data_IF_305657868524
#
_entry.id   IF_305657868524
#
_cell.length_a   1.000
_cell.length_b   1.000
_cell.length_c   1.000
_cell.angle_alpha   90.00
_cell.angle_beta   90.00
_cell.angle_gamma   90.00
#
_symmetry.space_group_name_H-M   'P 1'
#
loop_
_entity.id
_entity.type
_entity.pdbx_description
1 polymer ?
#
# COMPACT_ATOMS: atom_id res chain seq x y z
N UNK A 1 20.86 55.93 46.50
CA UNK A 1 20.43 56.07 46.04
C UNK A 1 20.57 55.71 44.51
N UNK A 2 19.99 54.11 44.80
CA UNK A 2 21.16 53.54 43.23
C UNK A 2 19.99 52.97 42.85
N UNK A 3 19.68 53.17 41.52
CA UNK A 3 18.49 52.92 40.60
C UNK A 3 18.72 52.45 39.90
N UNK A 4 17.85 50.92 40.11
CA UNK A 4 17.92 49.87 39.63
C UNK A 4 17.75 49.50 37.77
N UNK A 5 18.06 49.47 37.30
CA UNK A 5 17.88 49.29 35.42
C UNK A 5 16.94 47.71 35.45
N UNK A 6 16.23 47.95 35.09
CA UNK A 6 15.34 47.05 34.65
C UNK A 6 16.05 46.67 33.19
N UNK A 7 16.29 45.29 33.15
CA UNK A 7 16.86 45.04 31.81
C UNK A 7 15.44 44.39 31.16
N UNK A 8 14.33 45.25 30.47
CA UNK A 8 13.42 44.60 29.56
C UNK A 8 13.75 43.71 28.72
N UNK A 9 14.07 42.31 28.76
CA UNK A 9 14.22 41.59 27.70
C UNK A 9 13.21 41.21 26.87
N UNK A 10 12.43 42.19 26.05
CA UNK A 10 11.18 42.11 25.13
C UNK A 10 11.95 41.22 24.04
N UNK A 11 11.66 39.94 23.81
CA UNK A 11 11.91 39.42 22.45
C UNK A 11 10.77 38.85 21.95
N UNK A 12 9.95 39.17 20.87
CA UNK A 12 8.92 39.14 20.37
C UNK A 12 9.06 37.78 19.93
N UNK A 13 9.32 36.40 20.59
CA UNK A 13 9.59 35.10 20.04
C UNK A 13 8.29 34.46 19.31
N UNK A 14 6.96 35.26 19.17
CA UNK A 14 5.53 34.45 19.07
C UNK A 14 5.24 33.96 17.97
N UNK A 15 5.62 34.66 17.03
CA UNK A 15 5.20 34.42 15.38
C UNK A 15 5.97 33.60 14.73
N UNK A 16 7.34 33.46 15.15
CA UNK A 16 8.02 32.26 14.24
C UNK A 16 7.92 31.08 14.61
N UNK A 17 7.43 30.70 16.32
CA UNK A 17 7.74 29.43 16.97
C UNK A 17 6.21 28.99 16.29
N UNK A 18 4.78 29.55 16.07
CA UNK A 18 3.51 29.17 15.38
C UNK A 18 3.86 28.27 13.87
N UNK A 19 4.84 29.45 13.09
CA UNK A 19 4.72 29.20 11.86
C UNK A 19 5.47 27.92 11.48
N UNK A 20 6.18 27.89 12.62
CA UNK A 20 7.58 26.39 12.80
C UNK A 20 7.09 25.13 13.16
N UNK A 21 5.95 25.26 13.78
CA UNK A 21 5.04 24.38 14.26
C UNK A 21 4.12 24.12 13.34
N UNK A 22 3.44 25.02 12.63
CA UNK A 22 2.51 24.65 11.68
C UNK A 22 2.94 24.16 10.05
N UNK A 23 4.11 24.72 9.85
CA UNK A 23 4.89 24.24 8.83
C UNK A 23 5.59 22.49 8.51
N UNK A 24 6.01 22.32 10.10
CA UNK A 24 6.45 20.96 11.03
C UNK A 24 5.39 19.65 10.88
N UNK A 25 3.88 20.40 11.19
CA UNK A 25 2.87 19.78 11.42
C UNK A 25 2.37 19.28 10.24
N UNK A 26 2.39 20.91 9.03
CA UNK A 26 1.65 20.16 7.38
C UNK A 26 2.51 19.14 6.81
N UNK A 27 4.22 19.61 6.82
CA UNK A 27 5.38 18.15 6.24
C UNK A 27 4.91 17.36 6.85
N UNK A 28 5.05 17.06 8.06
CA UNK A 28 4.44 15.41 8.70
C UNK A 28 3.73 14.95 8.30
N UNK A 29 2.61 15.76 7.83
CA UNK A 29 0.75 15.13 7.27
C UNK A 29 1.29 14.72 5.52
N UNK A 30 2.10 15.84 5.03
CA UNK A 30 2.46 15.36 3.56
C UNK A 30 3.21 14.10 3.63
N UNK A 31 4.33 13.84 4.31
CA UNK A 31 5.14 12.68 4.06
C UNK A 31 4.24 11.42 4.90
N UNK A 32 3.30 11.47 5.54
CA UNK A 32 2.87 10.63 6.12
C UNK A 32 2.04 10.19 5.00
N UNK A 33 1.20 10.94 4.31
CA UNK A 33 0.49 10.92 3.27
C UNK A 33 0.91 9.63 2.00
N UNK A 34 2.19 10.45 1.87
CA UNK A 34 3.63 9.82 0.95
C UNK A 34 3.72 8.68 0.93
N UNK A 35 4.24 8.51 2.33
CA UNK A 35 4.47 7.07 3.15
C UNK A 35 3.51 6.34 2.57
N UNK A 36 2.16 6.34 3.11
CA UNK A 36 1.15 5.01 2.86
C UNK A 36 1.27 4.49 1.51
N UNK A 37 1.26 5.62 0.57
CA UNK A 37 1.23 4.91 -1.34
C UNK A 37 2.63 4.34 -1.68
N UNK A 38 3.59 5.19 -1.12
CA UNK A 38 5.28 4.37 -1.44
C UNK A 38 5.16 3.34 -0.82
N UNK A 39 4.65 2.89 0.31
CA UNK A 39 4.74 1.77 1.37
C UNK A 39 4.01 0.81 0.64
N UNK A 40 2.67 0.90 0.26
CA UNK A 40 1.64 0.28 -0.25
C UNK A 40 2.24 -0.40 -1.61
N UNK A 41 2.95 0.64 -2.37
CA UNK A 41 3.65 0.05 -3.95
C UNK A 41 4.91 -1.07 -3.77
N UNK A 42 5.61 -0.27 -2.54
CA UNK A 42 6.73 -1.42 -2.36
C UNK A 42 6.19 -2.61 -1.98
N UNK A 43 5.58 -2.37 -1.43
CA UNK A 43 5.26 -3.86 -0.36
C UNK A 43 4.58 -4.97 -1.48
N UNK A 44 3.33 -4.22 -2.42
CA UNK A 44 2.54 -4.82 -2.83
C UNK A 44 2.83 -4.99 -4.51
N UNK A 45 3.54 -4.20 -5.25
CA UNK A 45 3.76 -4.05 -6.46
C UNK A 45 5.65 -4.76 -6.80
N UNK A 46 6.26 -4.16 -5.87
CA UNK A 46 7.63 -4.04 -5.84
C UNK A 46 8.34 -5.63 -5.07
N UNK A 47 7.45 -6.27 -4.03
CA UNK A 47 7.94 -7.39 -3.40
C UNK A 47 7.26 -8.68 -3.93
N UNK A 48 8.35 -9.83 -4.34
CA UNK A 48 7.79 -10.58 -5.46
C UNK A 48 6.42 -11.69 -4.50
N UNK A 49 6.43 -12.09 -3.07
CA UNK A 49 5.63 -12.87 -2.93
C UNK A 49 4.25 -11.93 -2.43
N UNK A 50 4.15 -10.99 -1.93
CA UNK A 50 2.74 -10.12 -2.34
C UNK A 50 2.38 -10.07 -3.73
N UNK A 51 2.86 -9.72 -4.62
CA UNK A 51 2.95 -9.68 -5.72
C UNK A 51 2.26 -10.87 -6.48
N UNK A 52 2.55 -11.85 -5.77
CA UNK A 52 2.09 -13.32 -6.03
C UNK A 52 1.15 -13.57 -5.32
N UNK A 53 0.59 -13.41 -4.18
CA UNK A 53 -0.48 -13.41 -3.75
C UNK A 53 -1.55 -12.50 -4.18
N UNK A 54 -1.19 -11.37 -4.36
CA UNK A 54 -2.80 -10.34 -5.11
C UNK A 54 -2.71 -11.15 -6.58
N UNK A 55 -1.79 -11.73 -7.47
CA UNK A 55 -2.56 -12.13 -8.63
C UNK A 55 -3.06 -13.78 -8.58
N UNK A 56 -2.54 -14.18 -7.73
CA UNK A 56 -3.01 -15.31 -7.26
C UNK A 56 -4.79 -16.09 -7.58
N UNK A 57 -5.40 -15.00 -6.95
CA UNK A 57 -6.62 -15.49 -7.55
C UNK A 57 -7.33 -14.57 -8.86
N UNK A 58 -6.68 -14.44 -9.37
CA UNK A 58 -7.60 -13.44 -10.76
C UNK A 58 -7.68 -14.86 -11.73
N UNK A 59 -7.07 -16.19 -12.01
CA UNK A 59 -7.50 -17.03 -12.51
C UNK A 59 -9.03 -18.05 -12.43
N UNK A 60 -8.84 -17.99 -10.74
CA UNK A 60 -10.50 -18.40 -10.13
C UNK A 60 -11.52 -17.02 -10.54
N UNK A 61 -11.48 -15.86 -10.97
CA UNK A 61 -12.39 -14.83 -11.04
C UNK A 61 -13.02 -15.31 -12.26
N UNK A 62 -14.65 -15.11 -12.15
CA UNK A 62 -14.99 -15.44 -13.23
C UNK A 62 -15.09 -14.28 -14.59
N UNK A 63 -14.68 -13.27 -13.65
CA UNK A 63 -14.80 -12.52 -15.08
C UNK A 63 -13.88 -11.99 -15.80
N UNK A 64 -12.55 -12.53 -14.74
CA UNK A 64 -10.97 -12.06 -15.60
C UNK A 64 -11.15 -13.53 -16.23
N UNK A 65 -11.38 -15.06 -15.83
CA UNK A 65 -11.35 -15.98 -16.92
C UNK A 65 -12.20 -16.08 -17.80
N UNK A 66 -13.21 -15.38 -18.13
CA UNK A 66 -13.97 -15.12 -19.29
C UNK A 66 -13.61 -14.02 -19.84
N UNK A 67 -12.77 -13.03 -19.41
CA UNK A 67 -12.30 -11.85 -20.44
C UNK A 67 -11.24 -12.69 -21.28
N UNK A 68 -10.22 -13.50 -20.20
CA UNK A 68 -8.74 -13.93 -21.31
C UNK A 68 -8.95 -15.08 -21.81
N UNK A 69 -10.17 -15.80 -21.57
CA UNK A 69 -10.86 -16.91 -22.43
C UNK A 69 -11.16 -16.25 -23.99
N UNK A 70 -12.06 -15.19 -23.69
CA UNK A 70 -13.03 -14.63 -24.99
C UNK A 70 -11.69 -14.46 -25.80
N UNK A 71 -10.59 -13.18 -25.35
CA UNK A 71 -9.65 -12.64 -25.51
C UNK A 71 -8.59 -13.47 -26.49
N UNK A 72 -8.82 -14.58 -25.68
CA UNK A 72 -7.60 -16.15 -26.54
C UNK A 72 -8.18 -16.60 -27.94
N UNK A 73 -9.25 -17.17 -27.65
CA UNK A 73 -10.26 -17.49 -28.69
C UNK A 73 -10.26 -16.59 -29.68
N UNK A 74 -10.85 -15.29 -29.86
CA UNK A 74 -10.50 -14.37 -30.59
C UNK A 74 -9.57 -14.39 -31.36
N UNK A 75 -8.45 -14.24 -30.55
CA UNK A 75 -7.03 -13.82 -31.59
C UNK A 75 -7.00 -14.96 -32.02
N UNK A 76 -7.10 -16.32 -31.85
CA UNK A 76 -7.31 -17.75 -32.21
C UNK A 76 -8.27 -17.69 -33.44
N UNK A 77 -9.56 -17.47 -33.42
CA UNK A 77 -10.37 -17.06 -34.54
C UNK A 77 -9.79 -15.93 -35.93
N UNK A 78 -9.09 -15.33 -35.26
CA UNK A 78 -8.13 -14.23 -36.51
C UNK A 78 -7.62 -14.70 -37.15
N UNK A 79 -7.18 -15.68 -36.54
CA UNK A 79 -5.40 -16.44 -37.29
C UNK A 79 -6.20 -17.34 -38.27
N UNK A 80 -7.24 -18.18 -37.71
CA UNK A 80 -8.19 -19.58 -38.30
C UNK A 80 -9.39 -19.18 -38.81
N UNK A 81 -9.42 -18.98 -40.18
CA UNK A 81 -11.00 -18.65 -40.53
C UNK A 81 -11.77 -20.16 -40.52
N UNK A 82 -12.57 -20.13 -39.51
CA UNK A 82 -13.16 -21.22 -38.63
C UNK A 82 -14.69 -21.44 -39.77
N UNK A 83 -15.23 -20.49 -39.93
CA UNK A 83 -16.28 -20.62 -40.51
C UNK A 83 -16.11 -21.14 -42.50
N UNK A 84 -14.31 -20.33 -42.80
CA UNK A 84 -14.68 -21.36 -44.22
C UNK A 84 -14.02 -22.61 -43.83
N UNK A 85 -13.64 -23.02 -42.53
CA UNK A 85 -13.31 -24.30 -42.78
C UNK A 85 -14.67 -25.08 -42.61
N UNK A 86 -15.37 -25.03 -41.60
CA UNK A 86 -16.82 -25.76 -41.53
C UNK A 86 -17.47 -25.31 -43.02
N UNK A 87 -17.20 -24.36 -43.76
CA UNK A 87 -18.13 -24.35 -44.40
C UNK A 87 -17.75 -25.51 -46.13
N UNK A 88 -15.89 -25.79 -45.92
CA UNK A 88 -15.85 -26.39 -47.13
C UNK A 88 -15.77 -28.37 -46.64
N UNK A 89 -16.19 -28.38 -45.26
CA UNK A 89 -16.60 -29.93 -45.01
C UNK A 89 -17.85 -30.10 -45.34
N UNK A 90 -19.23 -29.01 -45.05
CA UNK A 90 -20.32 -28.95 -45.27
C UNK A 90 -20.39 -29.32 -46.25
N UNK A 91 -21.70 -30.54 -46.62
CA UNK A 91 -22.34 -30.38 -48.03
C UNK A 91 -23.13 -29.09 -48.55
N UNK A 92 -22.77 -28.50 -49.96
CA UNK A 92 -23.41 -27.47 -50.82
C UNK A 92 -25.00 -27.16 -49.78
N UNK A 93 -26.03 -27.94 -50.05
CA UNK A 93 -27.02 -27.87 -49.37
C UNK A 93 -27.19 -27.27 -47.77
N UNK A 94 -26.24 -27.66 -47.12
CA UNK A 94 -25.85 -27.03 -46.05
C UNK A 94 -25.20 -25.74 -45.31
N UNK A 95 -24.11 -25.41 -46.56
CA UNK A 95 -23.82 -24.13 -46.28
C UNK A 95 -23.83 -23.46 -45.46
N UNK A 96 -25.55 -22.83 -45.42
CA UNK A 96 -25.95 -21.98 -44.77
C UNK A 96 -25.92 -22.12 -42.95
N UNK A 97 -25.19 -23.21 -42.12
CA UNK A 97 -25.28 -23.23 -41.28
C UNK A 97 -24.04 -23.35 -41.05
N UNK A 98 -23.09 -22.75 -41.81
CA UNK A 98 -21.04 -22.39 -41.42
C UNK A 98 -21.27 -21.49 -40.46
N UNK A 99 -22.20 -20.51 -40.66
CA UNK A 99 -21.86 -19.54 -39.58
C UNK A 99 -22.51 -19.86 -38.16
N UNK A 100 -23.72 -20.51 -38.07
CA UNK A 100 -23.91 -20.70 -36.47
C UNK A 100 -23.89 -22.28 -36.44
N UNK A 101 -22.76 -22.53 -36.97
CA UNK A 101 -21.64 -23.88 -36.38
C UNK A 101 -20.66 -23.54 -36.14
N UNK A 102 -20.08 -22.63 -36.88
CA UNK A 102 -19.00 -21.81 -36.34
C UNK A 102 -18.92 -21.40 -35.08
N UNK A 103 -20.07 -20.28 -34.69
CA UNK A 103 -20.29 -19.81 -33.45
C UNK A 103 -20.22 -20.68 -32.31
N UNK A 104 -20.97 -21.51 -32.52
CA UNK A 104 -21.06 -22.52 -31.68
C UNK A 104 -19.81 -23.25 -31.14
N UNK A 105 -18.94 -23.63 -32.12
CA UNK A 105 -17.74 -23.91 -32.07
C UNK A 105 -17.06 -22.90 -31.09
N UNK A 106 -16.78 -21.47 -31.46
CA UNK A 106 -16.44 -20.34 -30.83
C UNK A 106 -17.25 -20.37 -29.25
N UNK A 107 -17.90 -20.62 -29.08
CA UNK A 107 -18.75 -20.71 -27.59
C UNK A 107 -18.35 -22.01 -26.87
N UNK A 108 -18.42 -23.17 -27.43
CA UNK A 108 -17.50 -24.05 -27.01
C UNK A 108 -16.42 -23.94 -26.31
N UNK A 109 -15.55 -23.83 -27.80
CA UNK A 109 -14.15 -23.41 -27.11
C UNK A 109 -14.12 -22.23 -26.07
N UNK A 110 -14.39 -21.05 -26.15
CA UNK A 110 -14.71 -20.27 -24.95
C UNK A 110 -15.15 -20.96 -23.68
N UNK A 111 -16.12 -21.43 -23.32
CA UNK A 111 -16.33 -22.26 -21.67
C UNK A 111 -15.13 -23.24 -21.63
N UNK A 112 -14.43 -24.23 -22.34
CA UNK A 112 -13.72 -25.24 -22.32
C UNK A 112 -12.57 -24.12 -21.81
N UNK A 113 -11.85 -22.98 -22.68
CA UNK A 113 -10.63 -22.05 -22.56
C UNK A 113 -10.87 -21.53 -20.81
N UNK A 114 -11.83 -21.10 -20.54
CA UNK A 114 -12.28 -21.00 -19.20
C UNK A 114 -12.34 -22.03 -17.89
N UNK A 115 -13.10 -23.31 -18.67
CA UNK A 115 -12.49 -24.00 -17.53
C UNK A 115 -10.98 -24.57 -17.14
N UNK A 116 -10.43 -24.28 -18.24
CA UNK A 116 -8.70 -24.50 -18.09
C UNK A 116 -8.35 -23.36 -17.16
N UNK A 117 -8.24 -22.31 -17.57
CA UNK A 117 -7.99 -20.92 -16.82
C UNK A 117 -8.15 -21.11 -15.47
N UNK A 118 -9.48 -21.66 -14.74
CA UNK A 118 -10.22 -21.84 -13.49
C UNK A 118 -9.27 -22.98 -13.22
N UNK A 119 -8.71 -24.28 -13.84
CA UNK A 119 -8.33 -25.22 -13.14
C UNK A 119 -6.68 -25.15 -12.07
N UNK A 120 -6.92 -26.04 -11.32
CA UNK A 120 -5.73 -26.07 -10.59
C UNK A 120 -4.31 -25.77 -10.71
N UNK A 121 -4.16 -27.22 -11.92
CA UNK A 121 -3.31 -26.93 -12.68
C UNK A 121 -2.59 -25.78 -13.54
N UNK A 122 -3.67 -24.88 -13.91
CA UNK A 122 -3.54 -23.75 -14.30
C UNK A 122 -2.80 -22.72 -13.23
N UNK A 123 -3.95 -22.66 -12.20
CA UNK A 123 -3.39 -22.04 -11.04
C UNK A 123 -2.02 -22.08 -10.57
N UNK A 124 -1.42 -23.56 -11.09
CA UNK A 124 0.19 -23.78 -10.16
C UNK A 124 1.35 -23.23 -10.66
N UNK A 125 1.05 -23.08 -12.25
CA UNK A 125 1.88 -22.57 -13.36
C UNK A 125 1.32 -20.82 -13.59
N UNK A 126 0.84 -20.47 -13.42
CA UNK A 126 0.20 -18.71 -12.91
C UNK A 126 0.94 -18.50 -11.66
N UNK A 127 0.88 -19.22 -11.15
CA UNK A 127 1.84 -18.58 -9.87
C UNK A 127 3.27 -18.78 -9.94
N UNK A 128 3.71 -20.15 -10.51
CA UNK A 128 5.10 -19.65 -10.38
C UNK A 128 5.65 -18.92 -11.90
N UNK A 129 4.90 -18.86 -12.66
CA UNK A 129 5.48 -18.27 -13.97
C UNK A 129 5.52 -16.60 -13.08
N UNK A 130 4.37 -15.94 -12.57
CA UNK A 130 4.25 -14.63 -12.17
C UNK A 130 5.63 -15.19 -11.40
N UNK A 131 6.03 -15.56 -10.10
CA UNK A 131 7.38 -15.59 -9.24
C UNK A 131 8.33 -15.52 -10.24
N UNK A 132 8.49 -16.18 -10.82
CA UNK A 132 9.72 -16.16 -11.90
C UNK A 132 9.95 -15.19 -12.35
N UNK A 133 9.02 -14.40 -12.96
CA UNK A 133 9.08 -13.02 -14.20
C UNK A 133 9.15 -12.27 -13.21
N UNK A 134 8.42 -11.61 -11.99
CA UNK A 134 8.37 -10.74 -11.04
C UNK A 134 9.56 -10.93 -10.15
N UNK A 135 10.17 -11.46 -9.87
CA UNK A 135 11.62 -12.21 -9.42
C UNK A 135 12.62 -11.73 -10.12
N UNK A 136 12.75 -12.32 -11.65
CA UNK A 136 14.35 -11.92 -12.54
C UNK A 136 13.54 -10.26 -12.53
N UNK A 137 12.64 -9.48 -12.85
CA UNK A 137 12.02 -8.33 -13.05
C UNK A 137 12.88 -7.37 -11.67
N UNK A 138 12.59 -8.09 -10.57
CA UNK A 138 13.06 -7.04 -9.10
C UNK A 138 14.89 -6.96 -9.13
N UNK A 139 15.33 -8.36 -9.42
CA UNK A 139 16.46 -9.06 -9.60
C UNK A 139 16.95 -7.54 -10.19
N UNK A 140 17.05 -7.49 -11.61
CA UNK A 140 17.75 -7.30 -12.06
C UNK A 140 17.49 -5.47 -12.29
N UNK A 141 16.37 -4.63 -11.86
CA UNK A 141 15.91 -3.07 -11.56
C UNK A 141 16.65 -2.88 -9.98
N UNK A 142 17.06 -3.59 -8.70
CA UNK A 142 17.56 -3.23 -7.86
C UNK A 142 19.35 -4.06 -8.19
N UNK A 143 19.82 -4.30 -9.01
CA UNK A 143 20.99 -5.27 -9.63
C UNK A 143 21.98 -5.82 -8.92
N UNK A 144 20.90 -6.69 -8.09
CA UNK A 144 21.23 -7.86 -7.20
C UNK A 144 21.13 -9.57 -7.70
N UNK A 145 20.84 -9.20 -9.43
CA UNK A 145 21.42 -10.26 -10.32
C UNK A 145 23.12 -10.68 -10.01
N UNK A 146 23.48 -12.22 -9.80
CA UNK A 146 24.45 -12.70 -9.61
C UNK A 146 25.31 -11.95 -11.21
N UNK A 147 26.71 -11.33 -11.02
CA UNK A 147 27.72 -11.39 -11.74
C UNK A 147 28.16 -12.62 -12.82
N UNK A 148 27.36 -13.15 -13.28
CA UNK A 148 28.04 -14.11 -14.11
C UNK A 148 28.79 -13.70 -15.21
N UNK A 149 30.06 -13.92 -14.37
CA UNK A 149 31.84 -14.25 -15.43
C UNK A 149 31.09 -14.33 -16.50
N UNK A 150 31.31 -13.83 -17.64
CA UNK A 150 30.98 -13.54 -19.17
C UNK A 150 29.59 -12.69 -19.95
N UNK A 151 28.73 -12.25 -18.71
CA UNK A 151 27.14 -11.59 -19.25
C UNK A 151 28.18 -9.90 -19.95
N UNK A 152 28.14 -9.54 -20.91
CA UNK A 152 28.34 -8.75 -21.38
C UNK A 152 27.55 -7.22 -21.02
N UNK A 153 27.53 -6.40 -20.39
CA UNK A 153 26.88 -5.30 -19.64
C UNK A 153 26.05 -4.66 -21.09
N UNK A 154 25.17 -5.46 -22.04
CA UNK A 154 24.61 -4.96 -22.96
C UNK A 154 23.10 -5.66 -23.20
N UNK A 155 21.99 -4.93 -22.37
CA UNK A 155 21.01 -5.01 -22.79
C UNK A 155 20.14 -6.44 -22.01
N UNK A 156 18.72 -5.67 -21.24
CA UNK A 156 18.13 -6.34 -20.26
C UNK A 156 17.51 -7.10 -21.45
N UNK A 157 17.80 -8.29 -21.84
CA UNK A 157 17.43 -9.18 -22.79
C UNK A 157 16.13 -10.08 -21.81
N UNK A 158 15.28 -9.90 -21.42
CA UNK A 158 14.34 -10.95 -20.55
C UNK A 158 13.77 -11.72 -21.40
N UNK A 159 14.84 -12.83 -21.75
CA UNK A 159 14.51 -14.07 -22.43
C UNK A 159 13.37 -14.58 -22.03
N UNK A 160 12.14 -14.23 -22.12
CA UNK A 160 10.67 -15.10 -22.34
C UNK A 160 10.21 -15.96 -22.54
N UNK A 161 11.15 -16.75 -23.21
CA UNK A 161 11.98 -18.02 -23.87
C UNK A 161 11.66 -18.99 -22.97
N UNK A 162 12.56 -18.37 -21.96
CA UNK A 162 12.61 -19.34 -20.85
C UNK A 162 11.26 -19.36 -19.63
N UNK A 163 10.75 -18.63 -19.58
CA UNK A 163 9.29 -18.84 -18.93
C UNK A 163 8.57 -19.27 -20.00
N UNK A 164 7.96 -19.40 -21.27
CA UNK A 164 7.35 -19.73 -21.86
C UNK A 164 7.67 -21.70 -21.87
N UNK A 165 9.24 -21.48 -22.08
CA UNK A 165 9.21 -23.21 -21.95
C UNK A 165 9.12 -23.72 -20.77
N UNK A 166 9.34 -23.30 -19.33
CA UNK A 166 9.23 -23.73 -18.12
C UNK A 166 7.33 -23.90 -18.19
N UNK A 167 6.47 -22.82 -18.88
CA UNK A 167 5.20 -23.20 -18.68
C UNK A 167 4.39 -24.26 -19.45
N UNK A 168 5.11 -24.19 -20.91
CA UNK A 168 5.22 -25.55 -21.85
C UNK A 168 4.62 -26.90 -21.26
N UNK A 169 6.49 -27.01 -20.47
CA UNK A 169 6.69 -27.72 -19.63
C UNK A 169 5.79 -28.57 -18.37
N UNK A 170 5.12 -27.51 -17.65
CA UNK A 170 4.19 -27.62 -16.92
C UNK A 170 2.61 -27.92 -17.22
N UNK A 171 2.62 -27.50 -18.51
CA UNK A 171 1.07 -27.80 -19.10
C UNK A 171 0.88 -29.11 -19.54
N UNK A 172 2.02 -29.81 -20.19
CA UNK A 172 2.29 -31.60 -20.68
C UNK A 172 1.61 -31.46 -22.41
N UNK A 173 1.71 -32.38 -22.40
CA UNK A 173 1.16 -32.53 -23.68
C UNK A 173 -0.15 -32.11 -24.18
N UNK A 174 -1.48 -32.04 -23.27
CA UNK A 174 -2.78 -31.98 -23.34
C UNK A 174 -2.71 -30.22 -23.76
N UNK A 175 -1.83 -29.26 -23.51
CA UNK A 175 -1.87 -27.69 -24.06
C UNK A 175 -0.61 -27.74 -25.66
N UNK A 176 -0.19 -28.66 -26.01
CA UNK A 176 0.75 -28.72 -27.03
C UNK A 176 -0.42 -28.15 -28.54
N UNK A 177 -1.55 -28.84 -28.66
CA UNK A 177 -2.16 -28.33 -29.31
C UNK A 177 -2.66 -26.41 -29.40
N UNK A 178 -2.29 -25.76 -28.03
CA UNK A 178 -2.66 -24.67 -27.69
C UNK A 178 -1.26 -23.63 -28.18
N UNK A 179 -0.18 -24.43 -28.12
CA UNK A 179 1.08 -23.98 -28.50
C UNK A 179 1.51 -24.27 -29.71
N UNK A 180 0.82 -25.35 -30.62
CA UNK A 180 2.00 -25.98 -31.70
C UNK A 180 1.97 -25.09 -33.18
N UNK A 181 1.08 -24.19 -32.78
CA UNK A 181 1.23 -23.15 -33.70
C UNK A 181 1.62 -21.94 -33.47
N UNK A 182 2.21 -21.36 -32.41
CA UNK A 182 3.57 -20.16 -31.88
C UNK A 182 4.48 -21.01 -32.12
N UNK A 183 5.05 -22.00 -33.39
CA UNK A 183 6.71 -22.48 -34.08
C UNK A 183 6.99 -21.38 -34.41
N UNK A 184 8.35 -21.40 -33.79
CA UNK A 184 9.63 -20.23 -34.36
C UNK A 184 8.82 -18.96 -34.92
N UNK A 185 8.14 -18.31 -34.65
CA UNK A 185 7.50 -16.56 -34.80
C UNK A 185 8.30 -15.91 -33.49
N UNK A 186 9.13 -15.96 -32.95
CA UNK A 186 10.48 -14.86 -31.98
C UNK A 186 9.20 -14.06 -32.19
N UNK A 187 8.21 -13.94 -31.04
CA UNK A 187 7.82 -12.95 -30.58
C UNK A 187 8.83 -12.26 -29.91
N UNK A 188 9.81 -11.80 -30.42
CA UNK A 188 10.30 -10.10 -30.92
C UNK A 188 9.03 -9.66 -31.10
N UNK A 189 8.31 -9.29 -30.76
CA UNK A 189 7.90 -8.11 -30.41
C UNK A 189 9.22 -7.07 -30.09
N UNK A 190 9.90 -6.81 -31.50
CA UNK A 190 10.95 -5.78 -30.96
C UNK A 190 9.82 -4.32 -31.23
N UNK A 191 9.51 -4.55 -30.21
CA UNK A 191 8.80 -2.77 -29.31
C UNK A 191 10.67 -2.64 -29.77
N UNK A 192 10.31 -1.62 -31.23
CA UNK A 192 11.33 -0.74 -30.65
C UNK A 192 10.74 0.64 -30.13
N UNK A 193 10.87 0.05 -28.94
CA UNK A 193 11.29 0.98 -27.28
C UNK A 193 12.38 1.50 -26.87
N UNK A 194 13.22 2.08 -26.72
CA UNK A 194 14.18 1.93 -25.95
C UNK A 194 13.99 1.48 -24.64
N UNK A 195 14.56 0.30 -24.72
CA UNK A 195 13.49 -0.48 -23.51
C UNK A 195 14.94 -0.29 -22.81
N UNK A 196 15.92 0.00 -23.08
CA UNK A 196 17.13 0.35 -22.50
C UNK A 196 16.49 1.68 -21.58
N UNK A 197 16.27 2.82 -21.81
CA UNK A 197 15.82 4.23 -21.25
C UNK A 197 14.93 3.97 -20.51
N UNK A 198 13.77 3.38 -21.02
CA UNK A 198 12.51 2.72 -20.17
C UNK A 198 12.93 2.09 -18.86
N UNK A 199 13.80 0.79 -18.80
CA UNK A 199 13.85 0.31 -18.21
C UNK A 199 15.40 1.13 -16.94
N UNK A 200 15.59 1.81 -17.61
CA UNK A 200 16.35 2.78 -16.45
C UNK A 200 15.73 3.68 -15.72
N UNK A 201 14.41 4.32 -16.39
CA UNK A 201 13.45 4.67 -15.30
C UNK A 201 12.52 3.81 -14.39
N UNK A 202 12.66 2.69 -14.71
CA UNK A 202 11.99 2.01 -13.92
C UNK A 202 12.70 1.49 -12.66
N UNK A 203 14.06 1.21 -13.24
CA UNK A 203 15.38 1.10 -12.24
C UNK A 203 15.19 2.26 -10.97
N UNK A 204 15.50 3.56 -11.61
CA UNK A 204 15.02 4.75 -10.70
C UNK A 204 13.60 5.10 -9.87
N UNK A 205 12.72 4.39 -10.45
CA UNK A 205 11.44 4.28 -9.53
C UNK A 205 11.44 3.09 -8.43
N UNK A 206 11.74 1.98 -8.97
CA UNK A 206 12.04 1.33 -7.91
C UNK A 206 13.03 1.37 -6.64
N UNK A 207 14.10 2.18 -7.47
CA UNK A 207 15.38 2.73 -6.28
C UNK A 207 14.97 3.59 -5.16
N UNK A 208 14.22 4.66 -5.58
CA UNK A 208 13.64 5.72 -5.44
C UNK A 208 12.48 5.41 -4.15
N UNK A 209 11.38 4.46 -4.90
CA UNK A 209 10.50 3.92 -3.76
C UNK A 209 11.22 2.82 -2.82
N UNK A 210 12.40 2.54 -2.62
CA UNK A 210 12.84 1.55 -1.58
C UNK A 210 13.03 2.64 -0.63
N UNK A 211 13.70 3.62 -1.29
CA UNK A 211 14.57 4.63 -0.54
C UNK A 211 13.70 5.29 0.31
N UNK A 212 12.62 5.83 -0.44
CA UNK A 212 11.12 6.62 0.14
C UNK A 212 10.61 5.75 1.04
N UNK A 213 10.30 4.67 0.90
CA UNK A 213 9.85 3.73 1.49
C UNK A 213 10.74 3.62 3.45
N UNK A 214 11.77 3.33 3.28
CA UNK A 214 12.74 3.26 4.30
C UNK A 214 12.58 4.94 5.12
N UNK A 215 12.66 6.11 4.42
CA UNK A 215 12.94 7.07 4.98
C UNK A 215 11.95 8.21 5.15
N UNK A 216 10.75 7.86 4.48
CA UNK A 216 9.24 9.02 4.61
C UNK A 216 8.74 8.56 5.83
N UNK A 217 8.53 7.46 6.81
CA UNK A 217 8.01 7.12 7.65
C UNK A 217 8.91 8.00 9.12
N UNK A 218 10.28 7.89 8.98
CA UNK A 218 11.33 8.27 9.65
C UNK A 218 11.08 10.33 9.68
N UNK A 219 10.84 10.85 8.70
CA UNK A 219 10.91 11.86 8.46
C UNK A 219 9.34 12.44 8.86
N UNK A 220 8.28 11.70 8.33
CA UNK A 220 7.18 12.09 9.18
C UNK A 220 7.18 12.37 10.60
N UNK A 221 7.82 10.90 11.17
CA UNK A 221 7.29 11.06 12.80
C UNK A 221 8.64 11.86 13.06
N UNK A 222 9.61 12.70 13.04
CA UNK A 222 10.04 13.45 13.02
C UNK A 222 9.82 14.53 12.92
N UNK A 223 8.69 15.17 11.99
CA UNK A 223 8.03 16.46 11.69
C UNK A 223 6.94 16.62 12.58
N UNK A 224 6.36 15.46 13.06
CA UNK A 224 4.82 15.35 14.16
C UNK A 224 5.29 15.50 15.50
N UNK A 225 6.24 14.51 15.70
CA UNK A 225 6.89 14.91 16.76
C UNK A 225 7.61 16.47 17.14
N UNK A 226 8.19 17.00 16.27
CA UNK A 226 8.63 18.11 16.52
C UNK A 226 7.84 19.58 16.45
N UNK A 227 6.66 19.28 15.84
CA UNK A 227 5.67 20.09 15.79
C UNK A 227 5.14 20.38 17.21
N UNK A 228 4.78 18.62 18.01
CA UNK A 228 4.41 18.40 19.37
C UNK A 228 5.12 18.87 20.52
N UNK A 229 6.42 19.05 20.19
CA UNK A 229 7.69 19.48 20.96
C UNK A 229 7.85 20.85 21.05
N UNK A 230 7.93 21.42 20.61
CA UNK A 230 7.68 23.39 20.10
C UNK A 230 5.89 23.76 20.66
N UNK A 231 5.21 23.20 20.63
CA UNK A 231 4.27 23.73 20.59
C UNK A 231 3.98 23.90 22.26
N UNK A 232 3.45 24.96 22.60
CA UNK A 232 2.67 25.91 23.76
C UNK A 232 1.33 25.00 24.16
N UNK A 233 0.43 24.66 23.05
CA UNK A 233 -1.20 23.86 23.39
C UNK A 233 -0.79 22.63 22.43
N UNK A 234 -0.16 21.71 22.88
CA UNK A 234 0.54 20.31 22.65
C UNK A 234 -0.98 19.74 22.47
N UNK A 235 -2.08 19.58 23.51
CA UNK A 235 -3.10 18.91 23.24
C UNK A 235 -3.83 19.29 21.93
N UNK A 236 -4.26 20.53 21.97
CA UNK A 236 -5.05 21.39 20.38
C UNK A 236 -3.80 20.80 19.55
N UNK A 237 -2.90 20.54 19.21
CA UNK A 237 -2.14 20.48 18.14
C UNK A 237 -2.40 19.16 17.63
N UNK A 238 -2.62 17.75 18.69
CA UNK A 238 -2.89 16.77 18.70
C UNK A 238 -4.00 16.56 18.15
N UNK A 239 -5.14 16.87 18.52
CA UNK A 239 -6.05 16.51 17.98
C UNK A 239 -6.78 17.35 16.64
N UNK A 240 -5.87 18.38 16.13
CA UNK A 240 -5.52 18.88 15.12
C UNK A 240 -4.85 17.72 13.53
N UNK A 241 -3.55 17.70 14.69
CA UNK A 241 -3.09 15.94 13.57
C UNK A 241 -3.58 14.78 13.76
N UNK A 242 -4.77 14.14 14.18
CA UNK A 242 -5.63 13.28 14.61
C UNK A 242 -6.62 13.35 13.03
N UNK A 243 -7.22 14.61 13.47
CA UNK A 243 -8.15 14.96 12.64
C UNK A 243 -7.47 14.93 11.20
N UNK A 244 -6.33 15.75 10.87
CA UNK A 244 -6.25 16.03 9.70
C UNK A 244 -5.48 14.59 8.82
N UNK A 245 -4.83 13.43 9.68
CA UNK A 245 -4.68 12.08 9.15
C UNK A 245 -6.04 11.42 8.92
N UNK A 246 -7.21 12.00 9.79
CA UNK A 246 -8.35 11.09 9.49
C UNK A 246 -8.36 11.68 8.16
N UNK A 247 -8.70 12.90 8.15
CA UNK A 247 -9.04 13.21 6.95
C UNK A 247 -8.42 13.14 5.45
N UNK A 248 -7.04 13.23 5.29
CA UNK A 248 -5.93 12.81 4.55
C UNK A 248 -6.13 11.53 4.28
N UNK A 249 -6.52 10.44 5.10
CA UNK A 249 -7.12 8.84 4.79
C UNK A 249 -8.42 8.99 4.18
N UNK A 250 -9.49 9.50 4.48
CA UNK A 250 -10.42 9.79 3.73
C UNK A 250 -10.61 10.40 2.54
N UNK A 251 -9.78 10.96 2.17
CA UNK A 251 -9.44 11.93 0.91
C UNK A 251 -8.52 10.35 0.03
N UNK A 252 -7.91 9.82 0.07
CA UNK A 252 -7.49 8.80 -0.27
C UNK A 252 -8.47 7.83 -0.53
N UNK A 253 -9.21 7.32 0.68
CA UNK A 253 -10.69 6.15 0.07
C UNK A 253 -11.53 6.38 -1.04
N UNK A 254 -11.72 8.38 -0.83
CA UNK A 254 -12.40 8.98 -1.80
C UNK A 254 -12.01 8.59 -3.29
N UNK A 255 -10.46 9.13 -3.32
CA UNK A 255 -9.46 9.22 -4.25
C UNK A 255 -9.60 8.08 -5.31
N UNK A 256 -9.74 6.44 -4.49
CA UNK A 256 -9.68 5.33 -4.95
C UNK A 256 -11.05 4.90 -5.53
N UNK A 257 -11.80 5.81 -5.14
CA UNK A 257 -13.70 5.40 -5.60
C UNK A 257 -13.65 6.00 -6.69
N UNK A 258 -13.01 7.42 -6.68
CA UNK A 258 -13.17 8.46 -8.01
C UNK A 258 -12.24 7.59 -9.28
N UNK A 259 -10.79 7.16 -8.77
CA UNK A 259 -9.96 6.69 -9.84
C UNK A 259 -10.82 5.53 -11.06
N UNK A 260 -11.45 5.10 -9.93
CA UNK A 260 -12.28 3.60 -10.59
C UNK A 260 -13.00 3.97 -11.54
N UNK A 261 -13.98 4.76 -12.32
CA UNK A 261 -14.39 5.08 -13.41
C UNK A 261 -13.68 5.83 -14.33
N UNK A 262 -12.92 6.60 -13.79
CA UNK A 262 -11.42 7.08 -15.07
C UNK A 262 -10.64 5.85 -15.47
N UNK A 263 -10.58 5.14 -14.51
CA UNK A 263 -9.63 3.93 -15.51
C UNK A 263 -10.84 2.99 -16.29
N UNK A 264 -11.48 2.65 -15.74
CA UNK A 264 -12.68 2.15 -16.64
C UNK A 264 -13.22 2.57 -17.40
N UNK A 265 -13.00 3.56 -17.68
CA UNK A 265 -13.59 4.40 -19.23
C UNK A 265 -12.47 4.31 -19.99
N UNK A 266 -11.50 4.32 -19.59
CA UNK A 266 -10.23 4.46 -20.73
C UNK A 266 -10.14 3.29 -21.77
N UNK A 267 -11.02 1.97 -21.57
CA UNK A 267 -11.29 0.66 -21.81
C UNK A 267 -11.73 1.13 -23.09
N UNK A 268 -11.75 1.01 -24.26
CA UNK A 268 -12.21 1.13 -25.89
C UNK A 268 -12.99 -0.11 -25.65
N UNK A 269 -12.93 -1.53 -24.83
CA UNK A 269 -13.89 -2.20 -24.84
C UNK A 269 -14.69 -2.88 -23.89
N UNK A 270 -15.94 -2.49 -24.02
CA UNK A 270 -16.64 -2.55 -22.59
C UNK A 270 -17.04 -3.78 -22.12
N UNK A 271 -16.39 -4.61 -22.80
CA UNK A 271 -16.45 -6.45 -23.02
C UNK A 271 -16.05 -6.40 -21.69
N UNK A 272 -14.76 -5.93 -21.52
CA UNK A 272 -13.16 -5.53 -20.59
C UNK A 272 -13.49 -5.00 -18.94
N UNK A 273 -14.17 -4.31 -19.03
CA UNK A 273 -14.58 -3.53 -17.70
C UNK A 273 -14.96 -4.32 -16.76
N UNK A 274 -15.92 -5.28 -16.72
CA UNK A 274 -16.15 -5.80 -15.54
C UNK A 274 -14.89 -7.07 -14.96
N UNK A 275 -13.78 -7.03 -15.77
CA UNK A 275 -12.68 -8.43 -15.45
C UNK A 275 -11.64 -7.04 -15.08
N UNK A 276 -11.58 -5.81 -15.79
CA UNK A 276 -10.42 -4.77 -15.18
C UNK A 276 -11.10 -4.04 -13.80
N UNK A 277 -12.81 -3.79 -13.40
CA UNK A 277 -13.11 -3.53 -12.35
C UNK A 277 -12.47 -4.48 -11.00
N UNK A 278 -12.38 -5.89 -11.47
CA UNK A 278 -11.81 -7.16 -10.30
C UNK A 278 -10.04 -6.66 -10.27
N UNK A 279 -9.48 -6.35 -11.25
CA UNK A 279 -8.17 -6.58 -11.30
C UNK A 279 -7.88 -5.33 -10.20
N UNK A 280 -8.59 -4.00 -10.33
CA UNK A 280 -8.50 -3.05 -9.87
C UNK A 280 -8.94 -2.96 -8.34
N UNK A 281 -9.96 -3.53 -7.65
CA UNK A 281 -10.77 -3.57 -7.03
C UNK A 281 -9.45 -4.73 -5.76
N UNK A 282 -9.06 -5.71 -6.73
CA UNK A 282 -7.88 -6.89 -5.78
C UNK A 282 -7.13 -6.10 -5.64
N UNK A 283 -5.89 -5.41 -6.38
CA UNK A 283 -4.85 -4.65 -6.74
C UNK A 283 -4.84 -3.34 -5.35
N UNK A 284 -5.95 -2.97 -5.08
CA UNK A 284 -6.11 -1.60 -4.42
C UNK A 284 -7.09 -1.99 -2.97
N UNK A 285 -7.38 -3.31 -2.88
CA UNK A 285 -7.77 -4.14 -2.15
C UNK A 285 -7.69 -3.84 -0.07
N UNK A 286 -5.75 -4.13 -0.69
CA UNK A 286 -4.79 -4.25 1.10
C UNK A 286 -4.75 -2.26 1.03
N UNK A 287 -4.53 -1.80 0.02
CA UNK A 287 -4.29 0.22 0.39
C UNK A 287 -5.73 0.37 1.10
N UNK A 288 -6.75 0.19 0.37
CA UNK A 288 -8.34 -0.03 1.04
C UNK A 288 -8.42 -0.10 2.43
N UNK A 289 -8.12 -1.74 2.89
CA UNK A 289 -7.94 -2.13 4.06
C UNK A 289 -6.92 -1.29 4.98
N UNK A 290 -5.50 -1.21 4.55
CA UNK A 290 -4.61 0.09 4.96
C UNK A 290 -5.07 1.43 5.27
N UNK A 291 -5.77 2.14 4.59
CA UNK A 291 -6.42 3.46 4.88
C UNK A 291 -7.83 3.43 5.65
N UNK A 292 -8.45 2.39 5.87
CA UNK A 292 -9.42 2.18 6.42
C UNK A 292 -9.00 1.85 8.13
N UNK A 293 -8.24 1.31 8.24
CA UNK A 293 -7.62 1.04 9.61
C UNK A 293 -6.91 1.97 9.74
N UNK A 294 -6.18 3.26 9.39
CA UNK A 294 -5.70 4.60 9.92
C UNK A 294 -6.77 5.60 9.89
N UNK A 295 -7.92 5.75 9.38
CA UNK A 295 -8.85 6.11 9.22
C UNK A 295 -9.78 6.37 10.56
N UNK A 296 -10.08 4.91 10.84
CA UNK A 296 -10.63 4.29 12.06
C UNK A 296 -9.86 4.55 13.45
N UNK A 297 -8.19 4.44 13.37
CA UNK A 297 -7.75 4.43 14.46
C UNK A 297 -7.67 6.20 14.93
N UNK A 298 -7.40 7.31 13.84
CA UNK A 298 -7.04 8.66 14.21
C UNK A 298 -8.31 8.96 14.34
N UNK A 299 -9.56 8.84 13.62
CA UNK A 299 -11.02 8.89 14.14
C UNK A 299 -11.25 8.62 15.61
N UNK A 300 -10.55 7.44 16.04
CA UNK A 300 -11.24 7.10 17.80
C UNK A 300 -10.24 8.08 18.51
N UNK A 301 -8.66 8.20 18.15
CA UNK A 301 -7.95 9.02 18.96
C UNK A 301 -8.61 10.18 19.01
N UNK A 302 -9.19 10.76 18.23
CA UNK A 302 -9.85 12.16 18.28
C UNK A 302 -10.67 12.27 18.66
N UNK A 303 -11.80 11.27 18.80
CA UNK A 303 -12.82 11.26 19.79
C UNK A 303 -12.56 10.97 21.08
N UNK A 304 -11.58 10.04 21.48
CA UNK A 304 -11.02 10.00 23.11
C UNK A 304 -10.67 10.67 23.28
N UNK A 305 -9.43 11.80 22.88
CA UNK A 305 -8.93 12.90 23.32
C UNK A 305 -9.76 14.08 23.40
N UNK A 306 -10.74 14.95 22.76
CA UNK A 306 -11.70 15.15 22.55
C UNK A 306 -13.26 15.01 24.19
N UNK A 307 -13.39 13.80 23.85
CA UNK A 307 -14.35 13.45 25.15
C UNK A 307 -13.44 13.53 26.55
N UNK A 308 -12.00 13.38 26.27
CA UNK A 308 -11.43 13.06 27.86
C UNK A 308 -11.12 15.38 27.83
N UNK A 309 -11.48 15.92 26.98
CA UNK A 309 -10.94 17.45 26.95
C UNK A 309 -12.31 18.22 27.28
N UNK A 310 -13.38 17.73 27.11
CA UNK A 310 -14.77 18.69 27.44
C UNK A 310 -14.46 18.61 28.99
N UNK A 311 -14.96 20.15 29.48
CA UNK A 311 -15.12 20.29 31.22
C UNK A 311 -16.92 19.82 31.42
N UNK A 312 -17.05 19.05 30.65
CA UNK A 312 -18.51 17.97 30.63
C UNK A 312 -17.78 16.60 31.25
N UNK A 313 -17.15 16.02 30.83
CA UNK A 313 -16.30 14.92 31.60
C UNK A 313 -16.25 15.13 32.84
N UNK A 314 -15.77 16.39 33.23
CA UNK A 314 -15.03 16.89 34.60
C UNK A 314 -16.28 17.38 35.56
N UNK A 315 -17.45 17.57 34.53
CA UNK A 315 -18.81 17.59 35.47
C UNK A 315 -19.43 16.64 35.48
N UNK A 316 -19.59 15.45 34.87
CA UNK A 316 -20.54 14.44 35.13
C UNK A 316 -19.91 13.35 36.34
N UNK A 317 -20.87 13.26 37.21
CA UNK A 317 -21.00 12.72 38.96
C UNK A 317 -20.09 11.33 38.31
N UNK A 318 -21.07 10.45 37.66
CA UNK A 318 -20.98 9.34 37.18
C UNK A 318 -19.34 8.56 36.49
N UNK A 319 -19.02 9.44 35.45
CA UNK A 319 -17.63 9.69 34.73
C UNK A 319 -16.70 9.39 36.03
N UNK A 320 -16.89 10.52 37.28
CA UNK A 320 -16.06 11.00 38.35
C UNK A 320 -16.02 9.99 38.71
N UNK A 321 -17.32 9.52 39.35
CA UNK A 321 -16.95 7.73 40.25
C UNK A 321 -16.04 6.52 39.42
N UNK A 322 -16.56 6.22 38.64
CA UNK A 322 -15.45 5.82 37.64
C UNK A 322 -14.41 6.04 37.20
N UNK A 323 -14.08 7.23 37.01
CA UNK A 323 -12.57 7.51 37.21
C UNK A 323 -12.00 7.38 38.48
N UNK A 324 -12.35 7.80 39.76
CA UNK A 324 -11.88 7.84 41.05
C UNK A 324 -11.55 6.04 41.62
N UNK A 325 -12.56 5.16 40.95
CA UNK A 325 -12.59 3.13 41.19
C UNK A 325 -11.10 3.08 40.65
N UNK A 326 -11.10 3.61 38.80
CA UNK A 326 -10.21 3.32 38.40
C UNK A 326 -8.55 3.92 39.17
N UNK A 327 -8.77 5.04 39.25
CA UNK A 327 -7.22 6.31 40.12
C UNK A 327 -7.18 4.98 41.58
N UNK A 328 -8.22 4.32 41.95
CA UNK A 328 -7.90 3.71 43.45
C UNK A 328 -7.01 2.44 43.14
N UNK A 329 -7.31 2.20 41.76
CA UNK A 329 -6.36 0.31 41.29
C UNK A 329 -5.21 0.72 41.18
N UNK A 330 -4.35 -0.61 41.58
CA UNK A 330 -2.77 -0.48 41.45
C UNK A 330 -2.18 -0.27 40.11
N UNK A 331 -3.29 -0.60 39.48
CA UNK A 331 -2.67 -0.40 37.91
C UNK A 331 -2.56 1.72 37.55
N UNK A 332 -3.45 2.20 38.38
CA UNK A 332 -3.36 3.56 38.21
C UNK A 332 -2.28 4.31 39.02
N UNK A 333 -1.89 3.38 40.03
CA UNK A 333 -0.64 3.97 41.06
C UNK A 333 0.54 3.53 40.38
N UNK A 334 0.48 2.36 39.72
CA UNK A 334 1.96 2.23 38.92
C UNK A 334 1.76 3.11 37.40
N UNK A 335 0.82 3.45 37.34
CA UNK A 335 0.71 4.66 36.08
C UNK A 335 0.93 5.97 36.48
N UNK A 336 0.94 6.75 37.49
CA UNK A 336 1.03 7.60 38.37
C UNK A 336 2.87 7.25 38.82
N UNK A 337 3.56 6.39 39.70
CA UNK A 337 4.58 6.54 39.82
C UNK A 337 5.47 6.35 38.26
N UNK A 338 5.13 5.57 37.41
CA UNK A 338 5.60 5.60 35.96
C UNK A 338 5.80 7.45 36.09
N UNK A 339 4.86 8.08 36.05
CA UNK A 339 4.18 9.45 35.60
C UNK A 339 5.55 10.62 36.62
N UNK A 340 5.63 10.11 37.31
CA UNK A 340 6.83 10.86 38.27
C UNK A 340 8.31 10.20 38.04
N UNK A 341 8.73 9.07 36.99
CA UNK A 341 9.75 8.60 36.82
C UNK A 341 9.70 9.24 35.40
N UNK A 342 8.54 9.45 34.52
CA UNK A 342 8.76 10.09 33.38
C UNK A 342 8.55 11.51 32.97
N UNK A 343 8.27 12.05 34.21
CA UNK A 343 8.34 13.60 34.10
C UNK A 343 9.53 14.43 34.83
N UNK A 344 10.19 13.15 35.83
CA UNK A 344 12.00 13.66 35.98
C UNK A 344 13.06 12.92 35.48
N UNK A 345 12.92 12.14 34.47
CA UNK A 345 13.83 11.64 33.70
C UNK A 345 13.28 11.22 31.61
N UNK A 346 12.78 12.47 31.20
CA UNK A 346 12.03 12.67 30.10
C UNK A 346 13.08 11.82 28.84
N UNK A 347 14.35 12.54 28.82
CA UNK A 347 14.81 12.52 28.28
C UNK A 347 14.94 10.86 27.71
N UNK A 348 15.54 10.13 28.82
CA UNK A 348 16.54 9.25 28.97
C UNK A 348 15.21 7.77 28.40
N UNK A 349 14.13 7.74 29.44
CA UNK A 349 13.27 6.91 28.83
C UNK A 349 12.96 6.70 27.36
N UNK A 350 12.28 8.32 26.97
CA UNK A 350 11.88 8.24 25.18
C UNK A 350 13.37 7.82 24.84
N UNK A 351 14.67 7.77 25.06
CA UNK A 351 15.18 7.24 24.14
C UNK A 351 15.29 5.17 24.72
N UNK A 352 15.35 5.26 25.86
CA UNK A 352 14.95 3.57 26.24
C UNK A 352 13.84 2.69 25.76
N UNK A 353 12.98 3.55 25.70
CA UNK A 353 11.39 3.10 24.85
C UNK A 353 11.43 3.18 23.37
N UNK A 354 11.96 4.40 22.95
CA UNK A 354 11.93 4.43 21.46
C UNK A 354 13.33 3.20 20.84
N UNK A 355 14.53 2.94 21.82
CA UNK A 355 15.40 1.63 21.50
C UNK A 355 14.48 0.49 21.74
N UNK A 356 13.79 0.56 23.08
CA UNK A 356 12.91 -0.78 23.52
C UNK A 356 12.31 -1.39 22.27
N UNK A 357 11.38 -0.28 21.57
CA UNK A 357 10.62 -0.28 19.90
C UNK A 357 11.21 -0.80 19.51
N UNK A 358 12.41 -0.26 19.23
CA UNK A 358 13.43 -0.60 18.01
C UNK A 358 14.08 -1.73 17.95
N UNK A 359 14.66 -2.16 18.63
CA UNK A 359 14.75 -3.61 19.37
C UNK A 359 13.64 -4.74 19.14
N UNK A 360 12.48 -4.54 19.92
CA UNK A 360 11.36 -4.94 19.97
C UNK A 360 11.22 -5.37 18.20
N UNK A 361 11.00 -4.65 17.64
CA UNK A 361 10.78 -4.39 15.53
C UNK A 361 11.60 -4.84 15.26
N UNK A 362 12.92 -5.00 15.99
CA UNK A 362 14.24 -6.10 14.88
C UNK A 362 13.99 -7.18 15.28
N UNK A 363 12.98 -7.91 16.29
CA UNK A 363 12.79 -9.23 16.33
C UNK A 363 11.49 -9.99 15.95
N UNK A 364 10.92 -9.27 15.39
CA UNK A 364 9.79 -9.75 14.87
C UNK A 364 9.77 -10.30 13.69
N UNK A 365 9.87 -11.76 13.25
CA UNK A 365 10.09 -11.82 11.34
C UNK A 365 8.84 -11.53 10.54
N UNK A 366 8.27 -11.46 10.81
CA UNK A 366 6.97 -11.14 9.88
C UNK A 366 6.57 -9.51 10.15
N UNK A 367 7.10 -8.99 9.71
CA UNK A 367 7.50 -7.18 9.72
C UNK A 367 6.41 -6.64 8.79
N UNK A 368 4.73 -6.67 9.52
CA UNK A 368 3.75 -5.97 9.39
C UNK A 368 4.14 -4.19 9.16
N UNK A 369 3.46 -3.21 8.39
CA UNK A 369 3.77 -2.17 8.45
C UNK A 369 1.94 -1.52 9.21
N UNK A 370 1.23 -2.39 9.80
CA UNK A 370 -0.22 -2.25 10.24
C UNK A 370 0.71 -2.06 12.00
N UNK A 371 1.48 -3.02 12.32
CA UNK A 371 2.45 -3.07 13.33
C UNK A 371 2.67 -1.55 13.48
N UNK A 372 3.84 -1.25 12.16
CA UNK A 372 4.88 0.39 12.57
C UNK A 372 3.76 1.78 12.47
N UNK A 373 2.69 1.18 11.73
CA UNK A 373 1.69 2.51 11.92
C UNK A 373 1.18 2.49 13.72
N UNK A 374 0.65 1.01 13.95
CA UNK A 374 0.33 0.78 15.13
C UNK A 374 1.35 1.34 16.73
N UNK A 375 2.30 0.82 16.05
CA UNK A 375 3.28 1.43 17.22
C UNK A 375 3.86 2.97 17.35
N UNK A 376 3.52 3.70 15.64
CA UNK A 376 3.82 4.99 15.86
C UNK A 376 2.29 5.74 16.51
N UNK A 377 1.42 5.30 15.86
CA UNK A 377 0.27 5.29 16.67
C UNK A 377 0.32 5.26 18.06
N UNK A 378 0.77 4.18 18.87
CA UNK A 378 0.94 4.01 19.91
C UNK A 378 2.27 4.67 20.62
N UNK A 379 3.05 5.62 20.18
CA UNK A 379 4.14 6.18 20.74
C UNK A 379 3.65 7.44 20.58
N UNK A 380 2.73 8.13 19.65
CA UNK A 380 1.66 9.27 19.47
C UNK A 380 0.87 9.18 20.78
N UNK A 381 0.13 7.95 21.15
CA UNK A 381 -0.67 7.79 22.33
C UNK A 381 -0.19 7.86 23.72
N UNK A 382 0.81 7.31 23.68
CA UNK A 382 2.18 7.83 24.57
C UNK A 382 2.71 8.98 25.34
N UNK A 383 3.23 9.82 23.62
CA UNK A 383 3.26 11.00 24.18
C UNK A 383 2.08 12.35 24.16
N UNK A 384 1.33 11.86 24.06
CA UNK A 384 -0.37 12.56 24.10
C UNK A 384 -0.48 12.40 25.69
N UNK A 385 -0.93 11.41 26.28
CA UNK A 385 -1.30 10.80 27.67
C UNK A 385 -0.31 11.24 29.10
N UNK A 386 1.42 11.26 28.58
CA UNK A 386 2.08 11.66 29.16
C UNK A 386 2.19 13.57 29.12
N UNK A 387 1.73 14.28 28.02
CA UNK A 387 1.74 15.46 28.10
C UNK A 387 -0.12 15.78 28.85
N UNK A 388 -0.70 15.26 28.25
CA UNK A 388 -2.00 15.38 29.40
C UNK A 388 -2.05 15.10 30.76
N UNK A 389 -0.55 14.46 31.07
CA UNK A 389 -0.58 14.19 32.83
C UNK A 389 0.64 15.51 33.36
N UNK A 390 0.60 15.77 32.79
CA UNK A 390 1.96 17.14 32.63
C UNK A 390 1.27 18.26 33.75
N UNK A 391 1.07 18.47 34.94
CA UNK A 391 0.64 19.71 35.25
C UNK A 391 0.97 21.12 34.24
N UNK A 392 0.04 22.01 33.91
CA UNK A 392 -0.15 23.14 33.28
C UNK A 392 0.78 24.08 34.49
N UNK A 393 1.82 24.44 34.40
CA UNK A 393 2.42 25.48 35.09
C UNK A 393 1.81 26.83 34.60
N UNK A 394 0.19 26.54 35.59
CA UNK A 394 -0.33 27.83 35.75
C UNK A 394 0.78 29.08 36.65
N UNK A 395 0.90 30.18 35.49
CA UNK A 395 1.91 31.03 35.78
C UNK A 395 1.62 31.79 37.46
N UNK A 396 2.37 31.86 37.73
CA UNK A 396 2.00 32.67 39.57
C UNK A 396 1.97 34.02 38.73
N UNK A 397 1.53 34.47 39.25
CA UNK A 397 1.01 36.07 39.77
C UNK A 397 1.94 36.38 41.76
N UNK A 398 3.06 37.27 40.83
CA UNK A 398 3.93 37.68 41.86
C UNK A 398 3.12 38.54 42.49
N UNK A 399 2.71 38.67 44.19
CA UNK A 399 2.12 39.17 44.98
C UNK A 399 3.22 40.84 45.56
#
# INVERSE_FOLDING_TARGET
MVKKLSIHRRGPSFGWAKLAVITLAVLGLVFFSGFMIVHWTQRQLLTTDNWVELVAPLPKNEQVSSAVAVYSVDKLFETINVEQKVGEVLPPQAAFLAPPLSERIRTRTTNLAQDLIQSDQFQSIWITANRTAHQKLMNAARDEAPKEEGSQRTGFQLKLENLLTAVKEKLGSSSAGLFANTGERDPAVSVDVDLKTKFETFKKFVSVTDFLNGTLLLASAACLVGALALSNHRRRLFMAIMAAIAIVSLLQLIGIKALRPAVLNQIENVAYQPATGVVYDELLATFQRGATTVFAVSTLLFVLFFVLGRPIVSKNKSVRKWLKVLRATRFWQAVCSARNLISRNRWPIFGVTSFLVMVFMAFIPDFDWQGLVRALLVILIILGLVNLLSPQRSAAYPR
#
